data_IF_263915688398
#
_entry.id   IF_263915688398
#
_cell.length_a   1.000
_cell.length_b   1.000
_cell.length_c   1.000
_cell.angle_alpha   90.00
_cell.angle_beta   90.00
_cell.angle_gamma   90.00
#
_symmetry.space_group_name_H-M   'P 1'
#
loop_
_entity.id
_entity.type
_entity.pdbx_description
1 polymer ?
#
# COMPACT_ATOMS: atom_id res chain seq x y z
N UNK A 1 -7.49 -5.84 -2.30
CA UNK A 1 -6.33 -5.02 -3.08
C UNK A 1 -6.98 -4.06 -3.73
N UNK A 2 -6.32 -2.38 -3.61
CA UNK A 2 -6.87 -1.57 -4.72
C UNK A 2 -5.86 -1.46 -5.65
N UNK A 3 -6.24 -1.07 -6.84
CA UNK A 3 -5.57 -1.26 -8.25
C UNK A 3 -5.88 0.02 -8.78
N UNK A 4 -4.99 1.10 -8.66
CA UNK A 4 -5.21 2.01 -9.83
C UNK A 4 -4.42 2.19 -10.65
N UNK A 5 -5.37 2.38 -12.15
CA UNK A 5 -4.84 2.06 -13.66
C UNK A 5 -4.06 3.54 -14.07
N UNK A 6 -3.47 3.52 -14.23
CA UNK A 6 -3.05 5.09 -15.61
C UNK A 6 -2.51 4.20 -16.67
N UNK A 7 -2.98 5.17 -17.67
CA UNK A 7 -2.66 4.89 -19.10
C UNK A 7 -2.04 6.09 -19.66
N UNK A 8 -0.88 6.24 -20.12
CA UNK A 8 -0.10 7.46 -20.44
C UNK A 8 -0.19 7.43 -21.98
N UNK A 9 0.13 8.49 -22.68
CA UNK A 9 0.62 8.44 -24.08
C UNK A 9 1.80 8.52 -24.10
N UNK A 10 3.06 7.32 -24.89
CA UNK A 10 4.23 7.00 -24.73
C UNK A 10 5.07 8.39 -25.42
N UNK A 11 4.26 8.82 -26.86
CA UNK A 11 4.70 9.48 -27.98
C UNK A 11 4.04 11.17 -27.24
N UNK A 12 4.96 12.14 -27.78
CA UNK A 12 4.57 13.62 -27.33
C UNK A 12 3.79 13.94 -29.05
N UNK A 13 4.05 13.27 -29.65
CA UNK A 13 3.49 13.60 -30.97
C UNK A 13 2.78 12.70 -32.18
N UNK A 14 1.72 13.19 -32.43
CA UNK A 14 1.02 11.76 -33.57
C UNK A 14 0.20 10.67 -33.13
N UNK A 15 1.08 9.87 -32.59
CA UNK A 15 1.05 8.69 -32.23
C UNK A 15 0.05 8.12 -30.78
N UNK A 16 -1.29 8.47 -30.90
CA UNK A 16 -2.51 8.04 -29.94
C UNK A 16 -2.29 6.64 -29.77
N UNK A 17 -2.15 5.67 -30.59
CA UNK A 17 -1.65 4.67 -30.13
C UNK A 17 -1.16 3.85 -29.63
N UNK A 18 0.21 4.96 -29.09
CA UNK A 18 0.72 3.79 -28.43
C UNK A 18 1.06 4.61 -27.29
N UNK A 19 0.53 3.99 -26.18
CA UNK A 19 -0.01 3.72 -24.71
C UNK A 19 0.78 3.03 -23.95
N UNK A 20 0.81 3.50 -22.94
CA UNK A 20 1.83 2.51 -21.88
C UNK A 20 1.01 2.76 -20.72
N UNK A 21 0.77 1.79 -20.06
CA UNK A 21 -0.32 1.00 -18.72
C UNK A 21 0.42 0.48 -17.60
N UNK A 22 0.66 1.89 -16.67
CA UNK A 22 0.81 1.24 -15.70
C UNK A 22 -0.63 0.69 -14.46
N UNK A 23 0.46 0.61 -13.53
CA UNK A 23 -0.78 0.50 -11.98
C UNK A 23 -0.01 0.40 -10.89
N UNK A 24 -1.08 1.23 -10.05
CA UNK A 24 -0.56 0.90 -8.18
C UNK A 24 -1.00 0.10 -7.66
N UNK A 25 -0.66 -0.72 -6.97
CA UNK A 25 -1.62 -1.84 -6.04
C UNK A 25 -1.34 -1.18 -4.84
N UNK A 26 -2.01 -1.31 -4.26
CA UNK A 26 -2.27 -0.96 -2.67
C UNK A 26 -3.08 -2.38 -2.14
N UNK A 27 -2.33 -3.01 -1.09
CA UNK A 27 -2.41 -4.09 -0.33
C UNK A 27 -2.73 -3.92 1.33
N UNK A 28 -4.39 -3.82 1.43
CA UNK A 28 -4.72 -3.57 2.82
C UNK A 28 -5.02 -4.82 3.33
N UNK A 29 -4.11 -4.53 4.18
CA UNK A 29 -3.84 -6.36 5.22
C UNK A 29 -4.60 -5.51 6.48
N UNK A 30 -5.79 -6.11 7.61
CA UNK A 30 -6.26 -6.32 8.33
C UNK A 30 -5.97 -7.52 9.79
N UNK A 31 -5.68 -6.96 11.00
CA UNK A 31 -4.85 -7.88 12.12
C UNK A 31 -5.81 -7.18 13.31
N UNK A 32 -6.68 -8.71 13.54
CA UNK A 32 -7.94 -8.14 14.92
C UNK A 32 -6.76 -8.55 16.18
N UNK A 33 -6.40 -8.47 16.99
CA UNK A 33 -5.77 -8.59 18.28
C UNK A 33 -7.06 -8.58 19.81
N UNK A 34 -7.47 -9.83 19.77
CA UNK A 34 -8.16 -9.93 21.04
C UNK A 34 -8.14 -9.89 22.20
N UNK A 35 -6.89 -9.61 22.37
CA UNK A 35 -6.44 -9.53 24.10
C UNK A 35 -5.40 -8.55 23.54
N UNK A 36 -5.76 -7.16 24.72
CA UNK A 36 -4.55 -6.28 24.11
C UNK A 36 -3.85 -6.18 25.48
N UNK A 37 -2.81 -7.01 25.99
CA UNK A 37 -1.81 -6.88 27.21
C UNK A 37 -0.63 -5.32 26.98
N UNK A 38 -0.98 -4.49 27.94
CA UNK A 38 0.05 -3.87 27.58
C UNK A 38 1.55 -3.77 27.09
N UNK A 39 2.00 -5.03 27.27
CA UNK A 39 3.23 -5.76 26.90
C UNK A 39 3.17 -5.74 25.14
N UNK A 40 1.93 -6.26 24.92
CA UNK A 40 1.99 -6.25 23.43
C UNK A 40 1.81 -4.90 22.93
N UNK A 41 0.82 -4.31 23.42
CA UNK A 41 1.21 -3.04 22.76
C UNK A 41 2.32 -2.40 22.35
N UNK A 42 3.21 -2.68 23.71
CA UNK A 42 4.82 -1.86 23.55
C UNK A 42 5.61 -2.86 22.50
N UNK A 43 5.31 -3.83 22.43
CA UNK A 43 6.17 -5.16 20.84
C UNK A 43 5.61 -4.79 19.87
N UNK A 44 4.59 -4.39 19.59
CA UNK A 44 4.07 -4.09 18.58
C UNK A 44 4.52 -2.89 18.00
N UNK A 45 4.94 -1.79 18.85
CA UNK A 45 5.22 -0.31 18.49
C UNK A 45 7.31 -0.16 18.26
N UNK A 46 7.11 -1.41 18.93
CA UNK A 46 9.17 -1.47 18.61
C UNK A 46 9.35 -2.90 17.38
N UNK A 47 8.21 -3.72 16.67
CA UNK A 47 8.56 -4.33 15.59
C UNK A 47 9.12 -3.48 14.60
N UNK A 48 10.26 -3.62 14.15
CA UNK A 48 11.08 -3.61 12.80
C UNK A 48 9.86 -3.97 12.02
N UNK A 49 9.24 -3.05 11.35
CA UNK A 49 8.50 -3.01 10.34
C UNK A 49 9.86 -2.80 9.01
N UNK A 50 9.54 -3.31 7.62
CA UNK A 50 10.12 -2.45 6.72
C UNK A 50 9.70 -0.92 6.14
N UNK A 51 10.47 -0.34 5.62
CA UNK A 51 10.21 1.10 5.43
C UNK A 51 9.32 1.63 4.53
N UNK A 52 8.34 0.21 3.71
CA UNK A 52 7.76 0.25 2.63
C UNK A 52 5.79 0.05 2.94
N UNK A 53 6.25 -0.28 4.75
CA UNK A 53 5.14 -0.69 5.24
C UNK A 53 4.40 0.36 5.70
N UNK A 54 3.07 0.67 5.53
CA UNK A 54 2.13 1.78 6.59
C UNK A 54 1.48 0.91 7.78
N UNK A 55 1.48 1.56 8.38
CA UNK A 55 0.48 0.28 9.40
C UNK A 55 -0.24 1.60 10.54
N UNK A 56 -1.79 1.50 10.59
CA UNK A 56 -2.32 2.51 11.55
C UNK A 56 -3.19 1.23 12.15
N UNK A 57 -2.46 1.99 13.79
CA UNK A 57 -3.61 1.23 14.79
C UNK A 57 -4.66 1.91 15.55
N UNK A 58 -5.74 1.43 15.20
CA UNK A 58 -7.07 1.91 15.91
C UNK A 58 -7.76 0.83 17.76
N UNK A 59 -7.26 1.54 18.06
CA UNK A 59 -7.66 1.07 19.70
C UNK A 59 -9.25 1.28 19.76
#
# INVERSE_FOLDING_TARGET
TERNRYTVLRSTFIHKNARDQYEIRTHKRLIDIYNTSAKTIDELSHLNLPAGVDVEIKM
#
